data_IF_824682163696
#
_entry.id   IF_824682163696
#
_cell.length_a   1.000
_cell.length_b   1.000
_cell.length_c   1.000
_cell.angle_alpha   90.00
_cell.angle_beta   90.00
_cell.angle_gamma   90.00
#
_symmetry.space_group_name_H-M   'P 1'
#
loop_
_entity.id
_entity.type
_entity.pdbx_description
1 polymer ?
#
# COMPACT_ATOMS: atom_id res chain seq x y z
N UNK A 1 -2.53 3.95 -19.15
CA UNK A 1 -2.36 4.10 -17.81
C UNK A 1 -1.29 4.04 -16.89
N UNK A 2 -0.58 3.64 -17.75
CA UNK A 2 0.83 3.15 -16.76
C UNK A 2 1.65 4.34 -16.86
N UNK A 3 1.86 5.15 -17.48
CA UNK A 3 2.36 6.68 -16.48
C UNK A 3 2.56 7.04 -16.06
N UNK A 4 0.61 7.79 -15.81
CA UNK A 4 0.56 8.29 -14.22
C UNK A 4 0.23 7.37 -12.90
N UNK A 5 0.29 5.92 -13.40
CA UNK A 5 0.74 5.32 -12.49
C UNK A 5 1.76 4.82 -11.74
N UNK A 6 2.69 4.76 -12.74
CA UNK A 6 4.36 4.83 -12.35
C UNK A 6 4.43 6.34 -11.42
N UNK A 7 4.14 7.28 -12.05
CA UNK A 7 4.51 8.77 -11.49
C UNK A 7 3.76 8.26 -9.97
N UNK A 8 2.58 8.09 -9.98
CA UNK A 8 1.66 8.17 -8.28
C UNK A 8 2.88 7.91 -6.95
N UNK A 9 3.34 5.86 -7.85
CA UNK A 9 4.03 5.45 -7.16
C UNK A 9 5.63 6.16 -6.34
N UNK A 10 6.21 7.18 -7.59
CA UNK A 10 7.21 7.50 -7.42
C UNK A 10 7.05 8.83 -6.51
N UNK A 11 5.94 9.28 -6.18
CA UNK A 11 5.27 10.40 -5.90
C UNK A 11 5.43 9.89 -3.93
N UNK A 12 4.81 8.44 -3.71
CA UNK A 12 4.89 8.11 -2.87
C UNK A 12 6.45 8.33 -1.98
N UNK A 13 7.21 8.17 -2.18
CA UNK A 13 8.92 8.28 -1.77
C UNK A 13 9.04 9.41 -0.74
N UNK A 14 9.76 9.08 0.13
CA UNK A 14 10.14 10.64 0.96
C UNK A 14 11.36 11.15 0.18
N UNK A 15 11.28 12.83 0.23
CA UNK A 15 12.20 13.10 -0.77
C UNK A 15 14.22 12.49 -0.33
N UNK A 16 14.41 12.05 0.91
CA UNK A 16 15.31 11.80 1.17
C UNK A 16 16.24 10.31 0.39
N UNK A 17 15.01 9.76 -0.18
CA UNK A 17 15.06 8.23 -0.54
C UNK A 17 16.06 8.14 -1.83
N UNK A 18 16.95 7.37 -1.93
CA UNK A 18 17.83 7.59 -2.98
C UNK A 18 17.26 6.95 -3.98
N UNK A 19 17.67 6.84 -5.17
CA UNK A 19 16.55 6.70 -6.82
C UNK A 19 16.96 5.27 -6.68
N UNK A 20 18.24 4.46 -6.76
CA UNK A 20 18.87 3.05 -6.60
C UNK A 20 17.42 2.81 -6.01
N UNK A 21 17.92 2.67 -4.44
CA UNK A 21 16.97 2.47 -3.57
C UNK A 21 15.40 2.45 -3.95
N UNK A 22 15.22 3.84 -4.37
CA UNK A 22 13.50 3.61 -4.73
C UNK A 22 13.40 2.72 -5.40
N UNK A 23 13.74 2.64 -6.73
CA UNK A 23 13.89 1.41 -8.24
C UNK A 23 13.51 0.16 -7.23
N UNK A 24 15.12 -0.43 -6.39
CA UNK A 24 14.33 -1.26 -5.91
C UNK A 24 13.42 -2.16 -5.31
N UNK A 25 12.48 -0.68 -4.46
CA UNK A 25 11.46 -1.00 -3.70
C UNK A 25 10.04 -0.95 -4.56
N UNK A 26 10.26 0.19 -5.81
CA UNK A 26 8.81 -0.04 -6.87
C UNK A 26 8.02 -1.00 -6.77
N UNK A 27 8.71 -2.39 -6.77
CA UNK A 27 7.31 -3.49 -7.00
C UNK A 27 6.89 -3.78 -5.81
N UNK A 28 6.88 -3.35 -5.05
CA UNK A 28 6.43 -3.66 -3.38
C UNK A 28 5.66 -2.69 -3.12
N UNK A 29 5.99 -1.04 -3.19
CA UNK A 29 5.21 -0.02 -3.40
C UNK A 29 4.05 0.07 -4.56
N UNK A 30 4.21 -0.87 -5.45
CA UNK A 30 3.27 -1.03 -6.03
C UNK A 30 2.19 -1.58 -6.07
N UNK A 31 2.42 -3.26 -5.32
CA UNK A 31 1.72 -3.72 -4.42
C UNK A 31 0.69 -3.47 -3.52
N UNK A 32 1.03 -2.65 -2.68
CA UNK A 32 0.55 -1.98 -1.88
C UNK A 32 -0.51 -1.26 -1.99
N UNK A 33 -0.13 0.07 -3.20
CA UNK A 33 -1.01 0.33 -3.91
C UNK A 33 -2.07 0.18 -4.31
N UNK A 34 -1.74 -0.74 -5.60
CA UNK A 34 -2.78 -1.98 -6.12
C UNK A 34 -3.54 -2.21 -5.28
N UNK A 35 -2.95 -3.04 -4.13
CA UNK A 35 -3.97 -3.73 -2.89
C UNK A 35 -4.71 -2.94 -2.60
N UNK A 36 -4.26 -1.76 -1.94
CA UNK A 36 -5.66 -0.01 -1.53
C UNK A 36 -6.48 -0.32 -2.27
N UNK A 37 -6.03 -0.25 -3.85
CA UNK A 37 -7.27 0.15 -5.09
C UNK A 37 -8.02 -0.82 -4.92
N UNK A 38 -8.21 -2.10 -4.90
CA UNK A 38 -8.43 -3.45 -5.23
C UNK A 38 -10.04 -3.52 -3.87
N UNK A 39 -11.02 -3.79 -4.47
CA UNK A 39 -12.48 -3.62 -4.15
C UNK A 39 -12.79 -5.37 -3.73
N UNK A 40 -12.34 -6.14 -2.99
CA UNK A 40 -13.36 -7.21 -2.51
C UNK A 40 -14.74 -7.70 -2.94
N UNK A 41 -15.10 -8.86 -3.20
CA UNK A 41 -16.50 -9.00 -3.03
C UNK A 41 -17.03 -9.19 -1.68
N UNK A 42 -16.17 -9.40 -0.98
CA UNK A 42 -16.63 -9.48 0.15
C UNK A 42 -15.76 -9.31 1.30
N UNK A 43 -16.21 -7.90 1.43
CA UNK A 43 -14.81 -6.78 2.65
C UNK A 43 -15.55 -7.32 3.71
N UNK A 44 -16.10 -8.06 4.43
CA UNK A 44 -16.71 -8.42 5.76
C UNK A 44 -15.74 -10.01 5.89
N UNK A 45 -15.31 -10.70 4.68
CA UNK A 45 -14.58 -11.92 5.17
C UNK A 45 -13.37 -11.66 6.29
N UNK A 46 -13.29 -12.76 6.68
CA UNK A 46 -12.08 -13.21 7.48
C UNK A 46 -11.26 -13.23 6.90
N UNK A 47 -10.37 -13.41 5.68
CA UNK A 47 -10.00 -13.38 4.92
C UNK A 47 -9.14 -12.22 3.98
N UNK A 48 -10.15 -11.30 4.04
CA UNK A 48 -10.05 -10.03 3.39
C UNK A 48 -9.40 -8.93 5.01
N UNK A 49 -9.69 -9.22 6.13
CA UNK A 49 -9.29 -8.76 7.12
C UNK A 49 -7.86 -9.01 7.52
N UNK A 50 -7.22 -9.99 6.85
CA UNK A 50 -6.03 -10.74 7.61
C UNK A 50 -5.02 -10.36 5.95
N UNK A 51 -5.76 -9.84 5.02
CA UNK A 51 -4.81 -10.09 3.81
C UNK A 51 -4.57 -7.99 4.65
N UNK A 52 -5.82 -7.35 4.64
CA UNK A 52 -4.98 -5.91 5.24
C UNK A 52 -3.95 -6.02 6.38
N UNK A 53 -4.42 -6.36 7.10
CA UNK A 53 -2.79 -6.97 8.50
C UNK A 53 -2.05 -7.06 7.88
N UNK A 54 -1.56 -7.86 7.29
CA UNK A 54 -0.64 -8.14 6.21
C UNK A 54 -0.01 -6.93 5.66
N UNK A 55 -0.75 -6.14 4.73
CA UNK A 55 -0.87 -5.29 4.14
C UNK A 55 -0.44 -4.13 4.76
N UNK A 56 -0.77 -3.81 6.13
CA UNK A 56 -0.54 -2.72 7.24
C UNK A 56 1.36 -3.53 7.94
N UNK A 57 1.45 -4.68 8.12
CA UNK A 57 2.98 -5.06 8.40
C UNK A 57 3.88 -4.86 7.11
N UNK A 58 3.42 -4.50 6.00
CA UNK A 58 4.46 -4.52 5.09
C UNK A 58 5.06 -3.05 4.74
N UNK A 59 3.72 -1.97 4.87
CA UNK A 59 3.67 -0.85 5.13
C UNK A 59 4.83 -0.12 6.09
N UNK A 60 4.54 -1.07 7.77
CA UNK A 60 5.41 -0.71 8.72
C UNK A 60 6.81 -1.01 8.54
N UNK A 61 7.19 -1.74 7.38
CA UNK A 61 8.63 -2.16 6.49
C UNK A 61 9.18 -1.57 5.83
N UNK A 62 8.55 -0.27 5.36
CA UNK A 62 9.16 0.67 4.24
C UNK A 62 8.95 1.98 4.95
N UNK A 63 9.67 2.38 5.38
CA UNK A 63 9.64 3.74 6.46
C UNK A 63 9.88 4.56 5.26
N UNK A 64 10.34 4.53 4.42
CA UNK A 64 10.87 4.85 2.95
C UNK A 64 9.97 5.85 2.22
N UNK A 65 8.63 5.06 2.59
CA UNK A 65 7.37 5.44 1.77
C UNK A 65 6.44 5.87 2.64
N UNK A 66 5.44 6.81 1.68
CA UNK A 66 4.21 7.71 2.52
C UNK A 66 3.74 7.13 2.13
N UNK A 67 2.88 5.91 2.85
CA UNK A 67 1.76 5.33 3.36
C UNK A 67 0.60 5.84 3.65
N UNK A 68 0.66 6.72 3.92
CA UNK A 68 -0.52 7.52 4.91
C UNK A 68 -2.14 6.84 4.62
N UNK A 69 -2.27 7.41 3.50
CA UNK A 69 -3.77 6.96 2.80
C UNK A 69 -4.30 5.88 2.66
N UNK A 70 -2.83 4.57 2.38
CA UNK A 70 -3.29 3.55 1.97
C UNK A 70 -3.28 2.62 3.38
N UNK A 71 -2.86 3.05 4.60
CA UNK A 71 -2.77 2.75 5.86
C UNK A 71 -3.88 2.77 6.58
N UNK A 72 -4.95 4.22 6.26
CA UNK A 72 -5.53 4.44 6.85
C UNK A 72 -6.44 3.42 6.50
N UNK A 73 -6.78 3.50 5.22
CA UNK A 73 -7.83 2.69 4.22
C UNK A 73 -7.89 1.17 4.86
N UNK A 74 -6.18 0.68 4.79
CA UNK A 74 -6.43 -0.83 5.64
C UNK A 74 -7.15 -1.07 6.84
N UNK A 75 -6.48 -0.05 7.78
CA UNK A 75 -7.18 -0.09 9.11
C UNK A 75 -8.96 0.20 9.05
N UNK A 76 -9.20 1.36 8.09
CA UNK A 76 -10.49 1.40 8.37
C UNK A 76 -11.08 -0.09 7.86
N UNK A 77 -10.77 -0.55 7.07
CA UNK A 77 -11.70 -1.86 6.51
C UNK A 77 -11.20 -3.07 7.73
N UNK A 78 -10.43 -3.01 8.79
CA UNK A 78 -10.37 -3.96 9.18
C UNK A 78 -11.40 -3.75 10.44
N UNK A 79 -11.44 -2.16 10.76
CA UNK A 79 -12.76 -2.00 11.87
C UNK A 79 -13.69 -1.86 11.45
N UNK A 80 -13.85 -1.41 10.28
CA UNK A 80 -15.93 -1.73 10.25
C UNK A 80 -16.00 -3.54 10.07
N UNK A 81 -14.76 -4.23 9.53
CA UNK A 81 -15.06 -5.94 9.81
C UNK A 81 -14.69 -6.40 11.44
N UNK A 82 -14.81 -5.90 12.25
CA UNK A 82 -14.60 -6.34 13.50
C UNK A 82 -15.33 -6.14 14.74
#
# INVERSE_FOLDING_TARGET
>A
PSAQAIQYVWEKFIPAVLSDEARRLLPDVRHIVVAAAHRPRNPRSEAYREFCRRRIGEIAALPQVDFQAEEEYFRRCIEINS
#
